data_IF_602428052561
#
_entry.id   IF_602428052561
#
_cell.length_a   1.000
_cell.length_b   1.000
_cell.length_c   1.000
_cell.angle_alpha   90.00
_cell.angle_beta   90.00
_cell.angle_gamma   90.00
#
_symmetry.space_group_name_H-M   'P 1'
#
loop_
_entity.id
_entity.type
_entity.pdbx_description
1 polymer ?
#
# COMPACT_ATOMS: atom_id res chain seq x y z
N UNK A 1 -11.58 12.75 -8.38
CA UNK A 1 -12.28 12.08 -7.79
C UNK A 1 -13.25 11.63 -6.67
N UNK A 2 -14.06 11.44 -6.31
CA UNK A 2 -15.12 11.08 -5.17
C UNK A 2 -14.56 9.55 -4.65
N UNK A 3 -13.51 9.57 -3.58
CA UNK A 3 -13.10 8.39 -2.65
C UNK A 3 -14.86 7.73 -2.49
N UNK A 4 -15.13 6.45 -3.28
CA UNK A 4 -15.91 5.73 -2.69
C UNK A 4 -15.31 5.04 -1.84
N UNK A 5 -16.43 4.96 -0.58
CA UNK A 5 -16.23 4.26 0.55
C UNK A 5 -17.25 2.71 0.18
N UNK A 6 -15.95 1.88 -0.31
CA UNK A 6 -16.76 0.87 -0.28
C UNK A 6 -17.62 0.17 0.69
N UNK A 7 -19.05 -0.28 0.75
CA UNK A 7 -19.83 -0.74 1.65
C UNK A 7 -19.51 -1.50 2.18
N UNK A 8 -19.58 -2.29 3.54
CA UNK A 8 -19.18 -3.39 4.60
C UNK A 8 -19.22 -4.39 3.90
N UNK A 9 -20.39 -4.69 2.69
CA UNK A 9 -20.52 -6.22 2.08
C UNK A 9 -19.15 -7.11 1.28
N UNK A 10 -18.01 -5.66 1.45
CA UNK A 10 -17.18 -6.19 0.58
C UNK A 10 -15.93 -6.52 1.35
N UNK A 11 -15.76 -6.98 2.53
CA UNK A 11 -14.62 -7.58 3.28
C UNK A 11 -14.86 -8.91 3.17
N UNK A 12 -14.66 -8.92 1.73
CA UNK A 12 -14.38 -10.75 1.19
C UNK A 12 -13.40 -10.76 1.31
N UNK A 13 -12.63 -12.21 1.98
CA UNK A 13 -11.10 -12.32 1.84
C UNK A 13 -11.07 -12.61 0.12
N UNK A 14 -10.17 -11.63 -0.47
CA UNK A 14 -10.01 -12.12 -2.34
C UNK A 14 -9.37 -13.34 -2.43
N UNK A 15 -10.10 -13.83 -3.70
CA UNK A 15 -9.44 -15.03 -3.87
C UNK A 15 -8.52 -15.12 -5.26
N UNK A 16 -7.93 -15.42 -5.18
CA UNK A 16 -6.81 -15.52 -5.81
C UNK A 16 -6.09 -17.44 -6.61
N UNK A 17 -5.13 -17.42 -7.18
CA UNK A 17 -4.74 -18.44 -7.74
C UNK A 17 -3.38 -18.16 -7.03
N UNK A 18 -2.76 -19.74 -6.96
CA UNK A 18 -1.59 -19.94 -6.89
C UNK A 18 -0.67 -20.10 -7.93
N UNK A 19 0.14 -19.30 -8.38
CA UNK A 19 1.25 -19.03 -9.28
C UNK A 19 2.19 -20.02 -9.22
N UNK A 20 3.14 -19.81 -8.12
CA UNK A 20 4.40 -20.46 -7.89
C UNK A 20 4.32 -21.16 -5.95
N UNK A 21 4.58 -22.25 -6.47
CA UNK A 21 5.40 -22.43 -4.63
C UNK A 21 6.98 -22.68 -4.92
N UNK A 22 7.05 -22.11 -3.71
CA UNK A 22 8.69 -22.62 -3.81
C UNK A 22 8.90 -23.71 -2.00
N UNK A 23 8.90 -24.59 -1.94
CA UNK A 23 8.74 -25.85 -0.47
C UNK A 23 10.15 -24.94 0.13
N UNK A 24 11.11 -25.26 -0.26
CA UNK A 24 12.47 -24.52 0.29
C UNK A 24 12.79 -23.68 0.27
N UNK A 25 12.18 -22.23 0.01
CA UNK A 25 12.34 -21.18 0.36
C UNK A 25 11.04 -20.67 1.43
N UNK A 26 9.90 -21.71 1.71
CA UNK A 26 8.56 -21.40 2.24
C UNK A 26 7.96 -20.24 1.77
N UNK A 27 7.79 -20.38 0.40
CA UNK A 27 7.31 -19.24 -0.05
C UNK A 27 6.27 -19.47 -1.13
N UNK A 28 4.80 -18.60 -1.41
CA UNK A 28 3.94 -18.88 -1.90
C UNK A 28 3.42 -17.62 -2.73
N UNK A 29 3.61 -17.59 -4.15
CA UNK A 29 3.03 -16.42 -4.78
C UNK A 29 1.47 -16.77 -5.53
N UNK A 30 0.71 -15.44 -4.94
CA UNK A 30 -0.71 -15.60 -5.61
C UNK A 30 -0.98 -14.62 -6.97
N UNK A 31 -1.39 -15.18 -7.72
CA UNK A 31 -2.35 -13.74 -8.67
C UNK A 31 -3.43 -13.59 -8.47
N UNK A 32 -4.02 -12.65 -8.19
CA UNK A 32 -4.73 -11.93 -8.25
C UNK A 32 -5.29 -10.86 -9.23
N UNK A 33 -7.03 -11.15 -9.68
CA UNK A 33 -7.02 -10.34 -10.92
C UNK A 33 -8.54 -9.23 -10.56
N UNK A 34 -8.92 -9.22 -9.33
CA UNK A 34 -9.78 -8.29 -8.63
C UNK A 34 -9.28 -6.48 -8.49
N UNK A 35 -9.99 -6.20 -9.49
CA UNK A 35 -9.68 -4.60 -10.15
C UNK A 35 -9.04 -3.67 -8.71
N UNK A 36 -10.29 -4.14 -8.02
CA UNK A 36 -10.49 -3.10 -6.78
C UNK A 36 -9.02 -3.43 -5.64
N UNK A 37 -8.34 -4.79 -5.77
CA UNK A 37 -7.24 -5.17 -5.23
C UNK A 37 -5.68 -5.28 -5.37
N UNK A 38 -5.65 -4.23 -7.44
CA UNK A 38 -5.02 -4.14 -7.84
C UNK A 38 -4.16 -2.73 -7.11
N UNK A 39 -4.40 -2.13 -6.44
CA UNK A 39 -3.94 -1.03 -5.71
C UNK A 39 -3.62 -1.25 -4.17
N UNK A 40 -2.54 -1.42 -4.34
CA UNK A 40 -1.77 -1.53 -3.01
C UNK A 40 -2.59 -0.59 -1.86
N UNK A 41 -2.69 0.68 -2.37
CA UNK A 41 -3.19 1.46 -0.69
C UNK A 41 -4.81 1.16 -0.25
N UNK A 42 -5.64 0.50 -0.82
CA UNK A 42 -6.76 -0.50 -0.76
C UNK A 42 -6.58 -1.83 -0.01
N UNK A 43 -5.42 -2.21 -0.33
CA UNK A 43 -4.91 -3.67 0.60
C UNK A 43 -5.22 -3.30 2.05
N UNK A 44 -5.89 -4.53 2.86
CA UNK A 44 -6.27 -4.58 4.16
C UNK A 44 -5.31 -5.54 4.58
N UNK A 45 -3.95 -5.74 3.94
CA UNK A 45 -3.24 -7.68 4.32
C UNK A 45 -2.68 -6.94 5.80
N UNK A 46 -2.58 -7.56 6.97
CA UNK A 46 -1.81 -7.25 7.92
C UNK A 46 -0.31 -7.73 7.37
N UNK A 47 0.78 -6.66 8.02
CA UNK A 47 2.03 -6.25 7.56
C UNK A 47 2.90 -7.93 8.04
N UNK A 48 2.50 -8.28 9.20
CA UNK A 48 2.60 -9.87 9.89
C UNK A 48 1.56 -10.37 10.99
N UNK A 49 1.49 -11.43 10.87
CA UNK A 49 0.94 -12.94 11.74
C UNK A 49 0.15 -12.97 10.71
N UNK A 50 -0.69 -12.18 9.49
CA UNK A 50 -1.16 -12.44 8.83
C UNK A 50 -1.75 -14.26 8.15
N UNK A 51 -2.50 -14.35 7.80
CA UNK A 51 -3.06 -15.76 7.63
C UNK A 51 -3.72 -15.64 5.79
N UNK A 52 -3.07 -16.68 5.27
CA UNK A 52 -3.32 -17.36 3.89
C UNK A 52 -4.45 -18.34 4.10
N UNK A 53 -5.00 -18.52 2.74
CA UNK A 53 -5.83 -19.94 3.11
C UNK A 53 -5.48 -20.77 1.71
N UNK A 54 -4.89 -21.87 1.04
CA UNK A 54 -4.15 -22.27 0.11
C UNK A 54 -5.39 -23.91 0.08
N UNK A 55 -6.25 -23.80 -1.14
CA UNK A 55 -6.70 -25.47 -1.04
C UNK A 55 -7.15 -25.89 0.23
N UNK A 56 -7.68 -24.87 0.92
CA UNK A 56 -8.88 -24.57 1.92
C UNK A 56 -8.38 -25.04 3.04
N UNK A 57 -7.04 -24.43 3.87
CA UNK A 57 -6.10 -24.80 4.14
C UNK A 57 -5.35 -23.31 4.77
N UNK A 58 -5.15 -23.49 6.61
CA UNK A 58 -4.85 -22.15 6.59
C UNK A 58 -2.81 -22.18 7.02
N UNK A 59 -2.28 -20.87 6.35
CA UNK A 59 -0.93 -21.19 6.83
C UNK A 59 -0.94 -19.48 7.22
N UNK A 60 0.05 -19.41 8.15
CA UNK A 60 0.65 -18.25 8.69
C UNK A 60 1.60 -17.51 7.73
N UNK A 61 2.08 -16.31 7.45
CA UNK A 61 2.87 -15.76 6.73
C UNK A 61 3.77 -14.33 8.08
N UNK A 62 4.56 -14.10 7.61
CA UNK A 62 5.67 -13.32 8.05
C UNK A 62 5.68 -12.00 7.51
N UNK A 63 5.87 -12.33 6.19
CA UNK A 63 6.29 -10.74 5.52
C UNK A 63 5.56 -11.43 3.95
N UNK A 64 5.21 -10.54 3.18
CA UNK A 64 4.56 -10.48 1.84
C UNK A 64 5.38 -9.02 1.04
N UNK A 65 4.62 -9.31 -0.49
CA UNK A 65 5.30 -8.64 -1.16
C UNK A 65 3.81 -8.34 -2.24
N UNK A 66 3.71 -6.99 -2.94
CA UNK A 66 2.98 -7.23 -3.95
C UNK A 66 3.76 -6.26 -5.18
N UNK A 67 3.33 -7.11 -6.66
CA UNK A 67 3.85 -6.64 -8.02
C UNK A 67 2.54 -6.53 -8.70
N UNK A 68 2.58 -5.30 -9.28
CA UNK A 68 1.50 -5.32 -9.98
C UNK A 68 1.68 -5.35 -11.45
N UNK A 69 1.07 -6.07 -12.38
CA UNK A 69 1.33 -6.58 -13.67
C UNK A 69 2.08 -5.26 -14.58
N UNK A 70 2.64 -5.30 -15.72
CA UNK A 70 2.60 -4.08 -16.58
C UNK A 70 1.43 -3.46 -17.41
N UNK A 71 0.75 -4.62 -17.89
CA UNK A 71 -0.95 -4.33 -18.07
C UNK A 71 -2.09 -3.51 -17.28
N UNK A 72 -1.45 -3.66 -15.24
CA UNK A 72 -2.23 -3.15 -14.70
C UNK A 72 -3.42 -4.00 -14.32
N UNK A 73 -3.66 -5.35 -14.74
CA UNK A 73 -4.96 -6.38 -14.94
C UNK A 73 -4.90 -7.50 -14.09
N UNK A 74 -3.79 -7.30 -13.41
CA UNK A 74 -3.45 -8.35 -12.85
C UNK A 74 -2.21 -7.75 -11.06
N UNK A 75 -2.35 -8.48 -9.94
CA UNK A 75 -1.06 -8.26 -9.10
C UNK A 75 -0.61 -9.67 -8.54
N UNK A 76 0.55 -9.79 -8.44
CA UNK A 76 0.88 -11.32 -7.79
C UNK A 76 1.48 -10.47 -6.09
N UNK A 77 1.23 -11.05 -5.58
CA UNK A 77 0.99 -11.51 -4.30
C UNK A 77 1.91 -12.46 -3.63
N UNK A 78 3.24 -12.19 -3.23
CA UNK A 78 4.20 -13.60 -2.08
C UNK A 78 4.50 -13.19 -1.35
N UNK A 79 4.24 -14.34 -0.81
CA UNK A 79 3.67 -14.22 1.00
C UNK A 79 5.32 -15.37 1.49
N UNK A 80 6.25 -14.72 2.27
CA UNK A 80 6.82 -15.56 3.29
C UNK A 80 6.43 -16.28 4.04
N UNK A 81 5.97 -17.26 4.17
CA UNK A 81 5.44 -18.26 5.15
C UNK A 81 6.60 -18.43 6.68
N UNK A 82 5.51 -18.62 7.78
CA UNK A 82 6.09 -18.31 9.00
C UNK A 82 5.87 -19.98 9.27
N UNK A 83 7.66 -20.73 8.56
CA UNK A 83 7.60 -22.30 9.37
C UNK A 83 7.51 -22.93 10.30
N UNK A 84 7.76 -22.01 11.66
CA UNK A 84 7.47 -22.01 13.15
C UNK A 84 6.28 -22.59 13.57
N UNK A 85 5.68 -20.76 13.27
CA UNK A 85 4.08 -21.00 13.46
C UNK A 85 3.74 -22.15 12.61
N UNK A 86 3.42 -22.16 11.48
CA UNK A 86 2.78 -22.88 10.60
C UNK A 86 2.79 -24.85 11.60
N UNK A 87 4.65 -25.33 11.61
CA UNK A 87 4.55 -26.15 12.54
C UNK A 87 3.66 -26.46 13.72
N UNK A 88 3.92 -25.17 14.77
CA UNK A 88 3.15 -25.43 15.92
C UNK A 88 1.71 -25.30 15.57
N UNK A 89 1.30 -24.78 14.61
CA UNK A 89 -0.65 -25.01 14.34
C UNK A 89 -0.89 -26.56 13.84
N UNK A 90 0.30 -27.10 13.29
CA UNK A 90 -0.15 -28.42 12.50
C UNK A 90 -0.38 -28.46 11.22
N UNK A 91 0.17 -27.32 10.28
CA UNK A 91 -0.26 -27.40 9.20
C UNK A 91 0.54 -27.80 8.38
N UNK A 92 -0.04 -28.61 7.65
CA UNK A 92 0.72 -29.37 6.62
C UNK A 92 1.77 -28.55 5.15
N UNK A 93 2.91 -29.17 5.05
CA UNK A 93 3.72 -28.63 4.73
C UNK A 93 3.38 -28.34 3.19
N UNK A 94 4.09 -26.88 2.63
CA UNK A 94 3.58 -26.92 1.14
C UNK A 94 4.38 -27.30 0.12
N UNK A 95 3.55 -27.70 -1.00
CA UNK A 95 3.90 -28.49 -2.11
C UNK A 95 3.99 -27.93 -3.23
N UNK A 96 4.65 -28.44 -4.19
CA UNK A 96 4.32 -27.85 -5.40
C UNK A 96 3.18 -27.90 -6.40
N UNK A 97 2.14 -29.08 -5.67
CA UNK A 97 0.97 -29.57 -6.14
C UNK A 97 -0.07 -28.58 -5.87
N UNK A 98 0.05 -27.66 -5.06
CA UNK A 98 -0.53 -26.38 -4.68
C UNK A 98 -0.46 -25.33 -6.03
N UNK A 99 -0.19 -25.54 -6.35
CA UNK A 99 0.29 -24.63 -8.11
C UNK A 99 -1.09 -24.47 -8.66
N UNK A 100 -1.78 -23.41 -9.06
CA UNK A 100 -2.81 -23.39 -9.69
C UNK A 100 -4.32 -23.81 -8.82
N UNK A 101 -3.85 -24.43 -7.85
CA UNK A 101 -4.95 -24.32 -6.61
C UNK A 101 -5.20 -23.10 -6.40
N UNK A 102 -6.83 -22.80 -5.58
CA UNK A 102 -7.34 -21.25 -5.24
C UNK A 102 -7.03 -21.50 -3.56
N UNK A 103 -6.62 -19.85 -4.20
CA UNK A 103 -6.25 -19.49 -2.37
C UNK A 103 -7.40 -17.98 -2.37
N UNK A 104 -7.28 -18.06 -1.10
CA UNK A 104 -7.83 -17.03 -0.32
C UNK A 104 -6.79 -15.95 0.61
N UNK A 105 -6.92 -14.46 0.33
CA UNK A 105 -6.37 -14.22 1.30
C UNK A 105 -6.65 -12.74 1.84
N UNK A 106 -6.03 -12.52 3.05
CA UNK A 106 -7.39 -11.69 4.10
C UNK A 106 -8.16 -12.18 4.76
N UNK A 107 -8.50 -12.04 5.69
CA UNK A 107 -9.79 -12.41 6.50
C UNK A 107 -10.92 -11.67 5.89
N UNK A 108 -11.84 -12.33 6.44
CA UNK A 108 -13.39 -11.62 6.61
C UNK A 108 -13.70 -10.74 7.39
N UNK A 109 -14.25 -9.47 7.36
CA UNK A 109 -14.37 -8.52 8.51
C UNK A 109 -16.10 -8.96 8.10
N UNK A 110 -16.63 -10.03 8.71
CA UNK A 110 -18.11 -9.81 8.57
C UNK A 110 -18.93 -9.23 9.65
N UNK A 111 -18.67 -8.22 9.99
CA UNK A 111 -19.57 -7.23 10.92
C UNK A 111 -18.83 -5.69 10.80
N UNK A 112 -19.77 -4.70 10.82
CA UNK A 112 -19.49 -3.13 10.31
C UNK A 112 -19.43 -3.38 12.55
N UNK A 113 -18.27 -2.85 12.87
CA UNK A 113 -18.09 -2.55 14.06
C UNK A 113 -16.21 -1.59 13.59
N UNK A 114 -16.11 -1.22 15.02
CA UNK A 114 -14.67 -0.10 15.66
C UNK A 114 -13.42 -0.31 14.15
N UNK A 115 -13.29 -1.82 14.26
CA UNK A 115 -12.11 -2.27 13.27
C UNK A 115 -12.57 -2.12 11.91
N UNK A 116 -13.97 -2.04 11.67
CA UNK A 116 -14.29 -1.74 10.30
C UNK A 116 -14.12 -0.36 9.49
N UNK A 117 -14.44 0.58 10.37
CA UNK A 117 -14.09 1.97 9.83
C UNK A 117 -13.00 2.45 10.40
N UNK A 118 -12.34 1.58 10.90
CA UNK A 118 -10.90 1.88 11.09
C UNK A 118 -10.25 1.66 9.66
N UNK A 119 -10.24 0.59 8.82
CA UNK A 119 -9.26 -0.19 7.76
C UNK A 119 -10.16 0.77 6.66
N UNK A 120 -11.85 1.59 6.91
CA UNK A 120 -11.55 1.92 5.75
C UNK A 120 -11.54 3.81 6.05
N UNK A 121 -10.74 4.08 7.24
CA UNK A 121 -10.22 5.42 7.50
C UNK A 121 -8.97 5.28 7.36
N UNK A 122 -7.98 4.23 7.31
CA UNK A 122 -6.91 3.66 6.80
C UNK A 122 -6.54 3.44 5.57
N UNK A 123 -7.49 3.72 4.57
CA UNK A 123 -7.40 3.24 3.16
C UNK A 123 -7.70 4.70 2.90
N UNK A 124 -8.76 4.96 3.47
CA UNK A 124 -8.99 6.51 2.71
C UNK A 124 -7.64 7.55 2.89
N UNK A 125 -6.73 7.61 4.69
CA UNK A 125 -5.56 7.81 4.25
C UNK A 125 -4.54 8.05 4.06
N UNK A 126 -4.64 6.47 3.11
CA UNK A 126 -3.26 6.08 2.19
C UNK A 126 -3.65 6.72 0.56
N UNK A 127 -4.96 6.33 0.42
CA UNK A 127 -5.37 6.47 -1.19
C UNK A 127 -5.26 8.61 -0.80
N UNK A 128 -5.86 9.11 -0.05
CA UNK A 128 -5.21 10.40 0.15
C UNK A 128 -4.31 11.24 0.51
N UNK A 129 -3.25 10.49 0.90
CA UNK A 129 -1.75 10.63 0.72
C UNK A 129 -1.00 10.63 -0.48
N UNK A 130 -1.90 9.26 -1.18
CA UNK A 130 -0.42 9.25 -2.70
C UNK A 130 -1.00 10.05 -3.49
N UNK A 131 -2.40 10.45 -3.41
CA UNK A 131 -3.33 11.37 -4.33
C UNK A 131 -2.46 12.72 -4.52
N UNK A 132 -2.47 13.09 -3.31
CA UNK A 132 -1.95 14.64 -2.86
C UNK A 132 -0.37 14.29 -3.55
N UNK A 133 0.50 13.87 -2.86
CA UNK A 133 2.40 13.41 -3.06
C UNK A 133 2.48 13.26 -4.28
N UNK A 134 1.28 12.72 -5.17
CA UNK A 134 1.46 12.50 -6.71
C UNK A 134 1.55 14.20 -7.19
N UNK A 135 0.29 14.90 -7.08
CA UNK A 135 0.49 16.06 -7.41
C UNK A 135 1.41 16.96 -7.08
N UNK A 136 1.70 17.16 -5.50
CA UNK A 136 2.80 17.68 -5.04
C UNK A 136 4.05 17.57 -5.66
N UNK A 137 4.27 16.31 -5.68
CA UNK A 137 5.68 15.93 -6.00
C UNK A 137 5.90 15.67 -8.24
N UNK A 138 5.12 16.84 -8.50
CA UNK A 138 5.13 16.55 -9.92
C UNK A 138 6.41 16.83 -10.57
N UNK A 139 6.74 16.23 -11.80
CA UNK A 139 8.18 16.80 -12.63
C UNK A 139 7.89 18.37 -12.71
N UNK A 140 9.38 18.81 -12.42
CA UNK A 140 9.38 20.16 -12.16
C UNK A 140 8.98 20.97 -10.93
N UNK A 141 8.39 20.69 -9.98
CA UNK A 141 7.38 20.87 -8.67
C UNK A 141 8.82 21.83 -7.88
N UNK A 142 8.89 22.91 -7.92
CA UNK A 142 9.23 23.94 -7.35
C UNK A 142 9.15 24.64 -6.16
N UNK A 143 9.78 24.99 -5.11
CA UNK A 143 9.47 26.18 -4.28
C UNK A 143 9.31 27.33 -4.70
N UNK A 144 9.43 28.96 -3.87
CA UNK A 144 9.41 30.22 -4.43
C UNK A 144 10.78 30.21 -4.28
N UNK A 145 11.83 29.83 -4.22
CA UNK A 145 13.08 30.03 -4.29
C UNK A 145 13.48 29.21 -5.38
N UNK A 146 12.61 28.33 -6.59
CA UNK A 146 13.33 28.11 -7.17
C UNK A 146 14.25 26.56 -7.30
N UNK A 147 13.84 25.78 -5.95
CA UNK A 147 14.66 25.04 -5.74
C UNK A 147 13.73 23.10 -6.33
N UNK A 148 14.48 22.64 -7.06
CA UNK A 148 13.69 21.36 -7.35
C UNK A 148 13.04 20.65 -5.97
N UNK A 149 11.71 20.18 -6.34
CA UNK A 149 10.53 19.68 -5.76
C UNK A 149 10.43 17.98 -6.13
N UNK A 150 10.80 17.93 -7.47
CA UNK A 150 10.50 16.58 -8.01
C UNK A 150 10.19 15.47 -7.35
N UNK A 151 9.27 14.62 -7.22
CA UNK A 151 9.25 13.40 -6.80
C UNK A 151 9.10 13.36 -4.94
N UNK A 152 9.06 15.15 -4.66
CA UNK A 152 8.62 15.47 -3.03
C UNK A 152 7.45 14.80 -2.67
N UNK A 153 7.54 14.93 -1.34
CA UNK A 153 6.25 13.92 -0.70
C UNK A 153 5.66 15.05 0.73
N UNK A 154 4.14 15.16 0.37
CA UNK A 154 3.96 16.44 1.64
C UNK A 154 3.23 15.68 2.84
N UNK A 155 2.65 14.50 2.54
CA UNK A 155 2.70 13.67 3.57
C UNK A 155 2.81 12.44 3.82
N UNK A 156 3.06 12.01 5.14
CA UNK A 156 4.10 10.50 5.10
C UNK A 156 3.10 10.24 6.71
N UNK A 157 4.01 9.35 6.88
CA UNK A 157 3.44 8.67 8.63
C UNK A 157 4.74 8.29 9.64
N UNK A 158 4.43 8.57 10.95
CA UNK A 158 5.78 8.43 11.57
C UNK A 158 5.48 6.60 12.37
N UNK A 159 6.58 6.34 11.91
CA UNK A 159 7.01 5.42 12.80
C UNK A 159 6.56 4.95 14.60
N UNK A 160 5.85 4.36 15.33
CA UNK A 160 5.56 4.99 16.98
C UNK A 160 6.29 3.83 17.39
N UNK A 161 7.41 3.17 16.97
CA UNK A 161 8.43 3.02 17.44
C UNK A 161 9.58 3.15 17.85
N UNK A 162 10.39 3.87 16.49
CA UNK A 162 11.33 4.46 16.53
C UNK A 162 11.51 5.93 16.44
N UNK A 163 9.86 7.02 15.85
CA UNK A 163 9.59 8.05 15.49
C UNK A 163 10.41 8.91 14.40
N UNK A 164 10.87 7.79 13.66
CA UNK A 164 11.00 8.45 12.47
C UNK A 164 10.21 8.50 11.37
N UNK A 165 10.43 8.88 10.36
CA UNK A 165 8.92 9.17 8.97
C UNK A 165 9.46 8.08 8.33
N UNK A 166 8.12 7.46 7.25
CA UNK A 166 8.51 7.02 6.69
C UNK A 166 8.63 7.32 4.85
N UNK A 167 9.40 6.57 4.25
CA UNK A 167 10.15 7.17 3.04
C UNK A 167 8.76 6.60 1.68
N UNK A 168 7.91 7.58 1.59
CA UNK A 168 7.26 7.45 0.88
C UNK A 168 7.67 7.35 -0.63
N UNK A 169 6.74 6.41 -1.53
CA UNK A 169 7.64 6.57 -3.39
C UNK A 169 5.96 7.45 -3.55
N UNK A 170 6.49 8.10 -4.87
CA UNK A 170 5.46 8.88 -5.48
C UNK A 170 5.61 8.17 -7.11
N UNK A 171 4.48 8.37 -7.43
CA UNK A 171 3.96 7.94 -9.22
C UNK A 171 4.07 6.41 -9.28
N UNK A 172 5.43 6.05 -10.58
CA UNK A 172 4.88 4.51 -10.73
C UNK A 172 5.33 3.64 -10.24
N UNK A 173 5.92 4.19 -8.47
CA UNK A 173 6.87 3.59 -7.34
C UNK A 173 5.77 2.31 -6.43
N UNK A 174 4.54 2.78 -7.18
CA UNK A 174 3.16 2.22 -6.01
C UNK A 174 3.28 0.83 -7.10
N UNK A 175 3.93 0.89 -8.34
CA UNK A 175 3.42 -0.65 -8.61
C UNK A 175 4.09 -1.44 -8.05
N UNK A 176 4.64 -1.49 -6.77
CA UNK A 176 5.38 -2.56 -5.97
C UNK A 176 5.53 -2.03 -4.78
N UNK A 177 4.99 -2.98 -3.98
CA UNK A 177 5.59 -2.95 -2.19
C UNK A 177 5.78 -3.86 -1.63
N UNK A 178 6.78 -4.36 -0.73
CA UNK A 178 6.96 -5.45 0.19
C UNK A 178 6.62 -5.02 1.93
N UNK A 179 6.14 -5.85 2.54
CA UNK A 179 5.73 -5.86 3.92
C UNK A 179 7.22 -5.07 4.64
N UNK A 180 8.44 -5.49 4.08
CA UNK A 180 9.27 -4.66 5.14
C UNK A 180 9.74 -2.97 4.83
N UNK A 181 9.71 -3.18 3.54
CA UNK A 181 9.58 -1.26 2.78
C UNK A 181 8.62 -0.56 3.88
N UNK A 182 9.13 0.80 3.78
CA UNK A 182 8.65 1.80 3.83
C UNK A 182 7.75 2.36 2.60
N UNK A 183 6.51 2.88 2.92
CA UNK A 183 5.26 3.07 2.16
C UNK A 183 3.48 3.21 2.20
N UNK A 184 2.72 3.80 1.66
CA UNK A 184 1.86 4.06 1.75
C UNK A 184 0.79 2.92 2.62
N UNK A 185 1.35 1.89 2.48
CA UNK A 185 0.73 0.60 2.97
C UNK A 185 0.64 0.92 4.36
N UNK A 186 1.25 1.45 5.01
CA UNK A 186 1.83 1.55 6.75
C UNK A 186 1.25 2.77 7.20
N UNK A 187 0.81 3.52 6.57
CA UNK A 187 0.00 4.74 6.62
C UNK A 187 -1.17 3.98 7.49
N UNK A 188 -1.28 4.62 8.34
CA UNK A 188 -3.06 4.56 9.54
C UNK A 188 -3.42 5.90 9.87
N UNK A 189 -4.77 6.21 10.13
CA UNK A 189 -5.12 7.48 11.05
C UNK A 189 -4.28 8.08 11.91
N UNK A 190 -3.67 7.14 12.70
CA UNK A 190 -2.84 7.52 14.19
C UNK A 190 -1.66 7.64 13.56
N UNK A 191 -0.59 7.46 12.84
CA UNK A 191 0.67 7.77 12.07
C UNK A 191 0.64 8.80 11.06
N UNK A 192 -0.53 9.26 10.26
CA UNK A 192 -0.20 10.21 9.36
C UNK A 192 0.59 11.55 9.43
N UNK A 193 1.07 12.07 8.92
CA UNK A 193 1.66 13.26 9.37
C UNK A 193 2.38 14.11 7.97
N UNK A 194 2.49 15.34 8.44
CA UNK A 194 3.35 16.01 7.07
C UNK A 194 4.63 15.63 7.43
N UNK A 195 5.26 16.13 5.99
CA UNK A 195 6.81 15.75 6.11
C UNK A 195 7.67 16.55 6.82
N UNK A 196 8.55 15.95 7.50
CA UNK A 196 9.09 17.14 8.41
C UNK A 196 10.35 18.13 8.09
N UNK A 197 10.58 18.40 6.54
CA UNK A 197 11.28 19.50 5.72
C UNK A 197 10.25 20.97 6.21
N UNK A 198 8.72 19.92 5.62
CA UNK A 198 7.96 21.38 5.53
C UNK A 198 7.05 22.00 6.72
N UNK A 199 7.42 20.81 8.10
CA UNK A 199 6.58 21.55 9.36
C UNK A 199 7.85 22.22 10.10
N UNK A 200 8.83 22.12 9.52
CA UNK A 200 10.41 23.24 10.24
C UNK A 200 10.19 24.69 9.46
N UNK A 201 10.15 24.27 7.59
CA UNK A 201 9.92 25.46 6.84
C UNK A 201 9.37 25.43 6.21
N UNK A 202 7.97 26.05 6.54
CA UNK A 202 7.05 26.36 5.24
C UNK A 202 7.75 26.83 3.98
N UNK A 203 8.45 27.73 3.70
CA UNK A 203 9.03 28.00 2.72
C UNK A 203 9.82 27.13 1.65
N UNK A 204 10.17 25.40 2.19
CA UNK A 204 10.44 24.54 1.55
C UNK A 204 9.30 23.95 0.60
N UNK A 205 7.90 24.85 0.42
CA UNK A 205 6.64 23.73 0.49
C UNK A 205 6.64 23.90 -1.51
N UNK A 206 6.23 23.30 -2.21
CA UNK A 206 6.56 23.03 -3.52
C UNK A 206 5.02 23.89 -4.12
N UNK A 207 5.44 25.19 -4.54
CA UNK A 207 4.28 26.06 -5.32
C UNK A 207 4.09 25.74 -6.71
N UNK A 208 4.34 25.47 -7.39
CA UNK A 208 4.51 25.87 -8.80
C UNK A 208 5.26 24.86 -9.73
N UNK A 209 5.19 24.78 -10.82
CA UNK A 209 5.95 23.98 -11.82
C UNK A 209 6.73 24.48 -12.64
N UNK A 210 8.12 24.27 -13.18
CA UNK A 210 9.20 25.32 -13.82
C UNK A 210 8.19 25.62 -15.37
N UNK A 211 7.42 24.78 -15.53
CA UNK A 211 7.22 24.62 -17.30
C UNK A 211 6.20 25.87 -17.29
N UNK A 212 5.29 26.10 -16.26
CA UNK A 212 4.45 27.61 -16.49
C UNK A 212 4.94 28.64 -16.52
N UNK A 213 6.58 28.89 -17.07
CA UNK A 213 7.19 30.06 -17.53
C UNK A 213 6.61 31.32 -16.89
N UNK A 214 5.94 31.49 -15.46
CA UNK A 214 6.22 32.38 -14.34
C UNK A 214 4.81 33.17 -14.55
N UNK A 215 3.47 32.37 -14.98
CA UNK A 215 2.76 33.04 -15.70
C UNK A 215 1.77 32.60 -14.16
N UNK A 216 1.80 31.11 -13.30
CA UNK A 216 0.86 31.01 -12.43
C UNK A 216 1.90 30.62 -11.15
N UNK A 217 2.43 31.21 -10.11
CA UNK A 217 3.74 30.79 -9.51
C UNK A 217 2.92 29.94 -8.21
N UNK A 218 1.68 29.52 -8.71
CA UNK A 218 1.04 28.73 -7.65
C UNK A 218 -0.01 27.41 -8.16
N UNK A 219 0.40 27.10 -9.51
CA UNK A 219 -0.33 26.22 -10.17
C UNK A 219 -0.82 24.85 -9.05
N UNK A 220 0.16 24.58 -8.49
CA UNK A 220 0.39 22.90 -8.03
C UNK A 220 -0.78 23.36 -6.61
N UNK A 221 -0.58 24.64 -6.31
CA UNK A 221 -1.67 24.93 -5.13
C UNK A 221 -2.91 25.28 -5.70
N UNK A 222 -2.91 25.51 -6.86
CA UNK A 222 -4.44 25.28 -7.16
C UNK A 222 -4.76 24.12 -7.58
N UNK A 223 -4.09 23.20 -8.37
CA UNK A 223 -4.54 22.02 -8.58
C UNK A 223 -4.98 21.01 -7.09
N UNK A 224 -4.30 21.47 -6.17
CA UNK A 224 -4.40 20.78 -4.72
C UNK A 224 -5.63 21.39 -3.91
N UNK A 225 -6.20 22.23 -4.81
CA UNK A 225 -7.58 22.56 -4.12
C UNK A 225 -8.99 22.72 -4.63
N UNK A 226 -8.57 21.91 -5.84
CA UNK A 226 -9.44 21.21 -6.66
C UNK A 226 -10.01 19.54 -6.57
#
# INVERSE_FOLDING_TARGET
GLFEMRDGNNGEAFNGRVSKVDPDNQTVSVKVTDSYLLDMCKSTLPLTNGKITLSGKEYYYKEWSFQLSEDGKSATYTFQLDEEKNTLNNAEPISTSLTHEKAKIGEQVNYQGIPYYMEQMNEWVRNYAESFNKLYGVKGATDYRGDDHTGAIFYTGTNTVNGEQYKMKVGSDTKSYSSSDDGYFKLNAGNFNVEKSIENDANSMATHTVETGGISKYDIIAELKD
#
